data_IF_239243347436
#
_entry.id   IF_239243347436
#
_cell.length_a   1.000
_cell.length_b   1.000
_cell.length_c   1.000
_cell.angle_alpha   90.00
_cell.angle_beta   90.00
_cell.angle_gamma   90.00
#
_symmetry.space_group_name_H-M   'P 1'
#
loop_
_entity.id
_entity.type
_entity.pdbx_description
1 polymer ?
#
# COMPACT_ATOMS: atom_id res chain seq x y z
N UNK A 1 48.61 -30.68 40.37
CA UNK A 1 48.93 -30.24 39.01
C UNK A 1 47.19 -30.14 39.08
N UNK A 2 47.32 -28.41 39.00
CA UNK A 2 45.56 -28.19 39.04
C UNK A 2 45.23 -27.59 37.12
N UNK A 3 44.59 -28.59 36.47
CA UNK A 3 44.18 -27.92 35.59
C UNK A 3 43.00 -26.95 34.89
N UNK A 4 43.96 -25.86 34.92
CA UNK A 4 42.81 -24.23 34.60
C UNK A 4 41.74 -24.83 33.32
N UNK A 5 40.76 -24.51 33.91
CA UNK A 5 39.32 -24.90 33.43
C UNK A 5 38.94 -23.51 32.77
N UNK A 6 39.84 -23.37 31.48
CA UNK A 6 39.38 -22.12 30.40
C UNK A 6 37.72 -22.11 30.48
N UNK A 7 37.34 -20.83 31.11
CA UNK A 7 36.03 -20.82 30.78
C UNK A 7 35.40 -19.75 29.41
N UNK A 8 34.73 -20.65 28.72
CA UNK A 8 34.15 -20.72 27.28
C UNK A 8 33.98 -19.30 27.38
N UNK A 9 33.98 -18.26 26.25
CA UNK A 9 33.47 -17.10 26.41
C UNK A 9 32.12 -16.82 25.83
N UNK A 10 31.09 -16.50 26.10
CA UNK A 10 29.83 -16.10 25.74
C UNK A 10 29.48 -16.82 24.10
N UNK A 11 29.96 -16.19 23.42
CA UNK A 11 30.04 -16.52 21.99
C UNK A 11 30.40 -17.95 21.61
N UNK A 12 31.59 -18.45 22.74
CA UNK A 12 31.86 -20.10 21.96
C UNK A 12 30.57 -21.18 23.17
N UNK A 13 29.94 -20.61 23.45
CA UNK A 13 28.78 -20.83 23.69
C UNK A 13 27.18 -21.32 23.14
N UNK A 14 27.47 -20.48 22.05
CA UNK A 14 26.21 -19.85 21.03
C UNK A 14 26.71 -20.89 20.05
N UNK A 15 28.26 -21.33 19.55
CA UNK A 15 28.50 -21.79 18.42
C UNK A 15 28.19 -23.43 18.72
N UNK A 16 27.52 -24.29 17.48
CA UNK A 16 27.79 -25.73 17.61
C UNK A 16 29.16 -26.33 17.39
N UNK A 17 28.43 -27.32 18.22
CA UNK A 17 30.02 -28.09 18.08
C UNK A 17 30.51 -28.86 16.83
N UNK A 18 32.17 -28.51 16.83
CA UNK A 18 32.69 -28.23 16.07
C UNK A 18 32.10 -29.32 14.35
N UNK A 19 31.95 -30.51 14.69
CA UNK A 19 30.75 -31.63 13.69
C UNK A 19 30.11 -31.19 13.33
N UNK A 20 29.37 -30.06 13.48
CA UNK A 20 27.88 -29.37 12.83
C UNK A 20 28.02 -27.95 12.75
N UNK A 21 28.88 -27.38 12.90
CA UNK A 21 29.75 -26.12 12.31
C UNK A 21 29.35 -25.89 10.96
N UNK A 22 30.01 -26.88 9.93
CA UNK A 22 29.97 -26.53 9.02
C UNK A 22 28.08 -26.54 8.16
N UNK A 23 27.60 -27.31 8.86
CA UNK A 23 25.98 -27.89 8.56
C UNK A 23 25.29 -26.31 8.93
N UNK A 24 26.03 -26.19 10.02
CA UNK A 24 24.87 -24.72 10.25
C UNK A 24 25.29 -23.54 9.40
N UNK A 25 25.86 -23.45 9.36
CA UNK A 25 26.53 -22.45 8.56
C UNK A 25 26.44 -22.57 6.81
N UNK A 26 26.17 -23.57 6.28
CA UNK A 26 24.93 -23.71 5.32
C UNK A 26 23.70 -23.75 4.99
N UNK A 27 23.42 -24.16 6.95
CA UNK A 27 21.49 -24.05 6.99
C UNK A 27 21.37 -22.68 7.32
N UNK A 28 22.50 -21.54 8.03
CA UNK A 28 21.96 -20.34 8.31
C UNK A 28 22.29 -19.26 6.75
N UNK A 29 23.47 -20.16 5.97
CA UNK A 29 23.68 -19.09 4.93
C UNK A 29 22.28 -19.25 3.69
N UNK A 30 21.80 -20.61 3.69
CA UNK A 30 20.66 -20.27 2.87
C UNK A 30 19.66 -19.93 3.51
N UNK A 31 19.12 -19.92 4.46
CA UNK A 31 18.57 -19.48 5.08
C UNK A 31 18.03 -17.48 5.58
N UNK A 32 19.77 -16.79 5.46
CA UNK A 32 19.57 -15.38 5.06
C UNK A 32 19.47 -15.34 3.57
N UNK A 33 19.98 -16.29 2.73
CA UNK A 33 20.30 -15.75 1.66
C UNK A 33 18.78 -16.08 0.62
N UNK A 34 17.84 -16.95 0.91
CA UNK A 34 16.80 -17.15 1.08
C UNK A 34 15.64 -16.10 1.53
N UNK A 35 16.02 -15.50 2.46
CA UNK A 35 15.37 -14.41 2.96
C UNK A 35 15.57 -12.95 3.14
N UNK A 36 16.80 -13.14 2.15
CA UNK A 36 17.29 -11.49 1.40
C UNK A 36 16.46 -11.48 0.04
N UNK A 37 16.76 -13.04 -0.95
CA UNK A 37 16.18 -13.32 -2.12
C UNK A 37 14.63 -12.85 -2.17
N UNK A 38 14.06 -13.03 -0.98
CA UNK A 38 12.88 -12.72 -0.69
C UNK A 38 12.43 -11.17 -1.03
N UNK A 39 12.82 -10.68 0.38
CA UNK A 39 12.70 -9.44 0.45
C UNK A 39 12.94 -8.18 -0.90
N UNK A 40 13.86 -8.82 -2.02
CA UNK A 40 14.31 -8.42 -3.43
C UNK A 40 13.23 -8.62 -3.88
N UNK A 41 12.82 -9.96 -3.72
CA UNK A 41 11.89 -10.53 -5.15
C UNK A 41 10.37 -9.58 -4.56
N UNK A 42 9.72 -9.18 -3.37
CA UNK A 42 8.77 -8.99 -3.20
C UNK A 42 8.94 -6.89 -2.87
N UNK A 43 9.82 -6.40 -3.36
CA UNK A 43 10.22 -5.05 -3.76
C UNK A 43 10.01 -4.38 -2.31
N UNK A 44 10.13 -5.42 -1.41
CA UNK A 44 10.13 -4.62 0.25
C UNK A 44 10.87 -3.42 0.43
N UNK A 45 11.77 -2.75 0.11
CA UNK A 45 12.39 -1.42 0.07
C UNK A 45 11.51 -0.25 -0.13
N UNK A 46 10.73 -0.88 -1.09
CA UNK A 46 10.39 0.35 -1.71
C UNK A 46 8.87 1.05 -0.58
N UNK A 47 9.01 0.42 0.32
CA UNK A 47 7.84 0.94 1.40
C UNK A 47 8.37 1.33 2.44
N UNK A 48 9.83 1.76 2.30
CA UNK A 48 10.57 2.78 2.95
C UNK A 48 10.33 4.08 2.42
N UNK A 49 9.43 4.24 1.36
CA UNK A 49 9.53 5.55 0.31
C UNK A 49 8.13 6.27 0.37
N UNK A 50 7.76 7.23 0.45
CA UNK A 50 6.34 7.76 0.28
C UNK A 50 5.60 7.69 -1.00
N UNK A 51 6.41 7.11 -1.90
CA UNK A 51 5.95 6.99 -3.60
C UNK A 51 4.50 6.15 -3.93
N UNK A 52 3.24 6.66 -4.17
CA UNK A 52 2.19 5.96 -4.02
C UNK A 52 2.15 4.73 -4.89
N UNK A 53 3.13 4.49 -5.68
CA UNK A 53 3.41 3.30 -6.57
C UNK A 53 4.11 2.13 -5.62
N UNK A 54 4.46 2.28 -4.77
CA UNK A 54 4.76 1.14 -3.76
C UNK A 54 3.65 0.15 -3.43
N UNK A 55 2.32 1.02 -2.80
CA UNK A 55 1.27 0.10 -3.40
C UNK A 55 0.57 -0.70 -3.95
N UNK A 56 1.22 -0.45 -5.24
CA UNK A 56 0.62 -1.05 -6.40
C UNK A 56 1.40 -2.65 -6.48
N UNK A 57 2.76 -2.72 -5.84
CA UNK A 57 3.06 -3.85 -5.47
C UNK A 57 2.06 -4.74 -4.78
N UNK A 58 1.33 -4.48 -4.56
CA UNK A 58 -0.19 -5.62 -4.16
C UNK A 58 -1.51 -5.06 -4.96
N UNK A 59 -1.60 -6.28 -5.83
CA UNK A 59 -2.88 -6.01 -7.20
C UNK A 59 -3.89 -5.66 -6.93
N UNK A 60 -4.30 -6.20 -5.32
CA UNK A 60 -5.74 -5.83 -4.27
C UNK A 60 -6.10 -4.43 -4.28
N UNK A 61 -4.54 -3.39 -4.32
CA UNK A 61 -4.51 -2.01 -4.27
C UNK A 61 -4.82 -1.23 -5.45
N UNK A 62 -4.66 -1.56 -6.49
CA UNK A 62 -5.42 -0.94 -7.79
C UNK A 62 -6.80 0.15 -8.09
N UNK A 63 -7.41 -0.65 -7.27
CA UNK A 63 -8.83 0.51 -7.49
C UNK A 63 -8.31 1.61 -7.00
N UNK A 64 -7.65 1.41 -5.46
CA UNK A 64 -7.91 2.51 -4.60
C UNK A 64 -6.26 3.39 -5.14
N UNK A 65 -5.36 2.61 -5.80
CA UNK A 65 -4.63 3.97 -5.95
C UNK A 65 -5.18 4.62 -7.41
N UNK A 66 -5.79 4.28 -8.45
CA UNK A 66 -6.71 4.46 -9.35
C UNK A 66 -7.44 5.71 -9.06
N UNK A 67 -8.86 5.50 -7.60
CA UNK A 67 -9.15 6.32 -7.55
C UNK A 67 -8.56 7.66 -6.93
N UNK A 68 -7.51 7.18 -6.00
CA UNK A 68 -7.01 8.52 -5.41
C UNK A 68 -6.23 9.16 -6.67
N UNK A 69 -5.40 8.82 -7.51
CA UNK A 69 -4.85 9.28 -8.67
C UNK A 69 -6.14 9.76 -9.87
N UNK A 70 -7.48 9.93 -9.44
CA UNK A 70 -8.37 10.62 -10.56
C UNK A 70 -9.27 11.92 -9.44
N UNK A 71 -8.54 11.73 -7.43
CA UNK A 71 -9.00 12.88 -6.61
C UNK A 71 -8.69 13.65 -6.52
N UNK A 72 -8.73 14.92 -5.62
CA UNK A 72 -8.39 16.36 -5.97
C UNK A 72 -7.11 15.94 -4.60
N UNK A 73 -7.16 15.23 -3.91
CA UNK A 73 -5.91 14.96 -2.71
C UNK A 73 -4.88 14.34 -3.77
N UNK A 74 -4.80 14.03 -5.22
CA UNK A 74 -3.55 13.74 -5.83
C UNK A 74 -2.48 14.58 -5.62
N UNK A 75 -2.42 15.86 -5.82
CA UNK A 75 -1.60 16.63 -6.44
C UNK A 75 -1.01 17.33 -4.95
N UNK A 76 -1.50 16.78 -3.56
CA UNK A 76 -1.43 17.45 -2.77
C UNK A 76 -0.77 16.44 -1.17
N UNK A 77 -1.57 15.44 -1.33
CA UNK A 77 -1.20 13.90 -0.53
C UNK A 77 -0.96 12.51 -1.39
N UNK A 78 -0.04 11.76 -0.68
CA UNK A 78 -0.08 11.05 -1.10
C UNK A 78 -0.52 10.00 -0.78
N UNK A 79 -0.93 8.16 -0.17
CA UNK A 79 -1.21 7.29 0.54
C UNK A 79 -0.59 7.59 1.85
N UNK A 80 0.87 7.77 2.18
CA UNK A 80 1.21 7.89 3.43
C UNK A 80 0.91 9.42 4.32
N UNK A 81 0.35 10.40 3.35
CA UNK A 81 0.23 11.32 4.18
C UNK A 81 -1.01 11.45 5.10
N UNK A 82 -1.97 10.30 4.03
CA UNK A 82 -3.20 10.13 5.16
C UNK A 82 -3.31 8.37 5.50
N UNK A 83 -2.31 7.48 5.07
CA UNK A 83 -2.26 6.29 6.15
C UNK A 83 -1.49 6.09 6.80
N UNK A 84 -0.66 6.98 7.13
CA UNK A 84 0.54 6.53 8.09
C UNK A 84 0.61 7.89 8.92
N UNK A 85 1.10 7.57 10.06
CA UNK A 85 1.18 9.15 11.19
C UNK A 85 2.14 10.15 11.32
N UNK A 86 1.86 11.27 11.18
CA UNK A 86 2.57 12.25 10.30
C UNK A 86 3.00 13.11 11.89
N UNK A 87 3.23 12.87 13.03
CA UNK A 87 3.42 13.44 14.08
C UNK A 87 5.13 12.77 14.36
N UNK A 88 6.04 12.18 14.40
CA UNK A 88 7.39 11.60 14.80
C UNK A 88 7.68 10.51 13.46
N UNK A 89 8.90 10.86 13.25
CA UNK A 89 9.84 9.86 12.12
C UNK A 89 9.76 8.39 13.05
N UNK A 90 9.85 7.94 14.19
CA UNK A 90 9.90 7.19 14.95
C UNK A 90 8.59 6.65 14.93
N UNK A 91 7.39 6.85 15.12
CA UNK A 91 6.06 6.42 14.97
C UNK A 91 6.00 5.72 13.39
N UNK A 92 6.59 7.24 13.23
CA UNK A 92 6.03 6.67 11.02
C UNK A 92 6.21 5.60 10.82
N UNK A 93 7.44 5.09 11.10
CA UNK A 93 8.47 3.43 10.32
C UNK A 93 7.81 2.44 11.07
N UNK A 94 7.65 3.08 12.60
CA UNK A 94 7.38 1.77 13.55
C UNK A 94 5.47 1.61 13.06
N UNK A 95 4.62 1.85 12.54
CA UNK A 95 3.93 2.06 12.41
C UNK A 95 3.63 1.48 10.37
N UNK A 96 4.80 1.87 9.91
CA UNK A 96 4.69 1.04 8.53
C UNK A 96 5.27 -0.19 8.60
N UNK A 97 6.24 0.01 9.43
CA UNK A 97 6.68 -2.05 9.77
C UNK A 97 5.72 -2.65 10.36
N UNK A 98 4.76 -2.22 11.38
CA UNK A 98 3.09 -3.14 11.86
C UNK A 98 2.46 -3.54 10.90
N UNK A 99 1.90 -2.56 9.85
CA UNK A 99 1.62 -2.73 9.16
C UNK A 99 1.09 -3.27 7.72
N UNK A 100 2.85 -3.14 7.34
CA UNK A 100 3.61 -3.44 6.47
C UNK A 100 3.45 -5.25 6.79
N UNK A 101 4.22 -5.89 8.18
CA UNK A 101 4.01 -7.24 8.52
C UNK A 101 2.14 -7.63 8.54
N UNK A 102 1.40 -6.99 9.08
CA UNK A 102 -0.30 -7.17 9.00
C UNK A 102 -0.67 -8.03 7.35
N UNK A 103 -0.12 -6.80 6.81
CA UNK A 103 -0.77 -6.92 5.46
C UNK A 103 -0.27 -7.73 4.68
N UNK A 104 1.59 -8.12 5.01
CA UNK A 104 2.41 -9.60 4.58
C UNK A 104 1.60 -10.89 4.98
N UNK A 105 1.19 -10.79 6.20
CA UNK A 105 0.93 -11.92 6.47
C UNK A 105 -0.51 -12.37 6.07
N UNK A 106 -1.28 -11.31 6.07
CA UNK A 106 -2.71 -11.19 5.14
C UNK A 106 -2.63 -11.85 3.67
N UNK A 107 -1.91 -11.30 2.90
CA UNK A 107 -1.59 -11.91 1.77
C UNK A 107 -1.05 -13.09 1.34
N UNK A 108 -0.08 -13.28 2.84
CA UNK A 108 0.81 -14.69 2.32
C UNK A 108 -0.33 -16.01 2.82
N UNK A 109 -1.13 -15.87 3.49
CA UNK A 109 -1.98 -16.65 4.29
C UNK A 109 -3.59 -16.88 3.21
N UNK A 110 -3.36 -16.06 2.75
CA UNK A 110 -4.71 -15.71 1.62
C UNK A 110 -6.00 -15.12 2.53
N UNK A 111 -5.96 -14.52 3.44
CA UNK A 111 -6.97 -14.22 4.39
C UNK A 111 -7.33 -12.71 3.98
N UNK A 112 -7.29 -12.35 3.06
CA UNK A 112 -8.00 -10.74 2.54
C UNK A 112 -9.39 -10.70 2.67
N UNK A 113 -10.33 -10.04 3.36
CA UNK A 113 -11.68 -9.43 3.22
C UNK A 113 -12.20 -9.18 1.83
N UNK A 114 -13.20 -10.09 1.17
CA UNK A 114 -13.46 -9.38 0.56
C UNK A 114 -13.94 -7.74 0.25
N UNK A 115 -14.61 -7.50 1.66
CA UNK A 115 -14.61 -6.13 1.53
C UNK A 115 -13.26 -5.02 2.29
N UNK A 116 -12.66 -4.49 1.75
CA UNK A 116 -11.67 -4.06 2.34
C UNK A 116 -11.85 -2.70 2.66
N UNK A 117 -11.79 -2.61 4.24
CA UNK A 117 -11.34 -1.53 5.10
C UNK A 117 -10.38 -1.12 5.94
N UNK A 118 -10.05 0.30 6.11
CA UNK A 118 -9.30 0.35 7.05
C UNK A 118 -9.44 -0.26 8.14
N UNK A 119 -8.63 -0.89 9.24
CA UNK A 119 -8.42 -1.07 9.87
C UNK A 119 -8.68 -0.02 11.22
N UNK A 120 -9.42 -0.50 12.68
CA UNK A 120 -9.36 0.52 13.52
C UNK A 120 -8.23 1.74 13.50
N UNK A 121 -6.92 0.89 14.17
CA UNK A 121 -6.00 1.12 14.33
C UNK A 121 -5.87 2.53 13.31
N UNK A 122 -5.66 2.06 11.88
CA UNK A 122 -5.62 2.96 10.97
C UNK A 122 -6.50 4.26 10.93
N UNK A 123 -7.76 3.78 11.12
CA UNK A 123 -8.42 4.89 10.68
C UNK A 123 -8.79 5.55 11.52
N UNK A 124 -8.20 6.14 12.92
CA UNK A 124 -7.47 7.10 13.88
C UNK A 124 -7.05 7.87 13.03
N UNK A 125 -5.37 6.85 12.25
CA UNK A 125 -4.72 7.77 12.12
C UNK A 125 -5.01 8.50 10.40
N UNK A 126 -5.77 8.28 10.17
CA UNK A 126 -6.36 8.68 8.95
C UNK A 126 -7.34 10.09 9.31
N UNK A 127 -8.12 9.93 10.43
CA UNK A 127 -8.72 10.82 10.91
C UNK A 127 -8.14 11.91 11.30
N UNK A 128 -6.81 11.62 11.99
CA UNK A 128 -5.92 12.63 12.81
C UNK A 128 -5.62 13.95 11.59
N UNK A 129 -4.84 12.93 10.36
CA UNK A 129 -4.03 13.35 9.18
C UNK A 129 -5.30 14.28 8.65
N UNK A 130 -7.06 13.54 8.64
CA UNK A 130 -7.72 14.83 7.77
C UNK A 130 -7.63 16.17 8.87
N UNK A 131 -7.61 15.99 10.07
CA UNK A 131 -7.44 17.09 11.02
C UNK A 131 -6.35 17.94 10.74
N UNK A 132 -5.35 17.20 10.72
CA UNK A 132 -3.44 17.70 10.27
C UNK A 132 -4.20 19.17 9.38
N UNK A 133 -4.46 18.34 7.93
CA UNK A 133 -4.67 19.34 7.18
C UNK A 133 -5.78 20.32 6.80
N UNK A 134 -7.08 20.01 7.79
CA UNK A 134 -8.17 20.88 7.19
C UNK A 134 -8.80 21.06 9.06
N UNK A 135 -7.70 21.73 9.44
CA UNK A 135 -8.29 22.11 10.72
C UNK A 135 -8.27 23.08 11.08
N UNK A 136 -8.14 24.14 9.97
CA UNK A 136 -8.69 25.47 9.97
C UNK A 136 -10.13 25.40 8.97
N UNK A 137 -10.48 24.45 8.69
CA UNK A 137 -11.80 24.45 8.06
C UNK A 137 -13.02 23.49 9.06
N UNK A 138 -12.58 22.53 9.71
CA UNK A 138 -13.60 22.34 10.44
C UNK A 138 -14.00 22.82 11.64
N UNK A 139 -15.58 22.87 11.43
CA UNK A 139 -16.22 24.10 12.57
C UNK A 139 -16.98 23.00 13.62
N UNK A 140 -17.24 21.54 13.48
CA UNK A 140 -17.59 20.77 14.51
C UNK A 140 -16.60 20.37 14.98
N UNK A 141 -16.65 20.41 16.43
CA UNK A 141 -15.98 20.03 17.57
C UNK A 141 -15.56 18.51 18.01
N UNK A 142 -17.06 18.02 17.28
CA UNK A 142 -16.98 16.03 17.61
C UNK A 142 -16.03 15.62 16.45
N UNK A 143 -15.42 16.39 15.59
CA UNK A 143 -14.58 15.67 14.40
C UNK A 143 -13.29 16.06 14.54
N UNK A 144 -12.67 17.06 15.87
CA UNK A 144 -11.48 17.40 16.23
C UNK A 144 -11.02 16.42 17.07
N UNK A 145 -11.72 15.12 17.64
CA UNK A 145 -10.91 13.90 18.01
C UNK A 145 -11.92 12.49 17.93
N UNK A 146 -10.83 11.63 17.91
CA UNK A 146 -11.33 10.14 17.21
C UNK A 146 -11.16 9.51 18.82
N UNK A 147 -12.69 9.22 18.96
CA UNK A 147 -12.89 8.09 20.18
C UNK A 147 -12.27 6.73 19.93
N UNK A 148 -11.49 5.65 20.72
CA UNK A 148 -11.41 4.14 20.60
C UNK A 148 -12.82 3.65 20.36
N UNK A 149 -13.89 3.87 21.45
CA UNK A 149 -15.08 3.49 20.61
C UNK A 149 -15.76 3.72 20.00
N UNK A 150 -15.92 4.38 18.48
CA UNK A 150 -16.61 4.87 17.71
C UNK A 150 -17.19 3.72 17.20
N UNK A 151 -17.11 2.99 17.28
CA UNK A 151 -18.34 1.86 16.58
C UNK A 151 -19.49 1.03 17.62
N UNK A 152 -18.67 1.46 19.15
CA UNK A 152 -20.22 1.40 20.00
C UNK A 152 -20.99 2.26 20.22
N UNK A 153 -20.35 3.88 20.31
CA UNK A 153 -20.83 4.64 20.85
C UNK A 153 -21.38 5.62 19.94
N UNK A 154 -20.83 6.01 18.45
CA UNK A 154 -21.42 6.29 17.35
C UNK A 154 -21.54 8.26 17.76
N UNK A 155 -20.74 8.53 18.52
CA UNK A 155 -21.40 9.83 19.37
C UNK A 155 -20.56 10.79 18.99
N UNK A 156 -19.12 10.63 17.91
CA UNK A 156 -18.58 11.33 17.26
C UNK A 156 -18.24 10.44 15.66
N UNK A 157 -18.12 11.15 14.87
CA UNK A 157 -18.06 11.13 13.23
C UNK A 157 -16.87 10.89 12.80
N UNK A 158 -16.51 10.45 11.74
CA UNK A 158 -15.46 10.71 10.96
C UNK A 158 -15.63 11.04 9.85
N UNK A 159 -14.49 11.56 9.45
CA UNK A 159 -14.39 12.69 8.13
C UNK A 159 -14.97 11.54 7.05
N UNK A 160 -14.70 10.99 7.12
CA UNK A 160 -15.46 9.81 5.49
C UNK A 160 -16.75 9.34 5.79
N UNK A 161 -17.62 9.73 6.83
CA UNK A 161 -18.93 9.29 6.57
C UNK A 161 -19.40 10.24 6.37
N UNK A 162 -19.01 11.57 6.19
CA UNK A 162 -19.93 12.54 4.97
C UNK A 162 -19.08 13.10 3.65
N UNK A 163 -17.55 12.45 4.11
CA UNK A 163 -16.96 12.93 3.01
C UNK A 163 -16.60 11.15 2.42
N UNK A 164 -17.66 10.29 1.95
CA UNK A 164 -17.20 9.19 1.64
C UNK A 164 -16.81 8.53 0.08
N UNK A 165 -16.54 9.54 -0.49
CA UNK A 165 -16.28 9.34 -2.28
C UNK A 165 -14.56 9.80 -1.86
N UNK A 166 -13.65 10.20 -0.93
CA UNK A 166 -12.38 10.82 -0.57
C UNK A 166 -11.67 9.91 0.15
N UNK A 167 -10.43 9.68 -0.61
CA UNK A 167 -9.96 9.87 -1.69
C UNK A 167 -10.12 8.86 -2.98
N UNK A 168 -11.07 7.78 -2.47
CA UNK A 168 -11.15 5.79 -3.14
C UNK A 168 -12.49 5.83 -3.56
N UNK A 169 -13.42 6.82 -3.25
CA UNK A 169 -14.88 6.57 -4.18
C UNK A 169 -15.42 5.06 -3.22
N UNK A 170 -15.91 4.38 -4.00
CA UNK A 170 -16.87 3.69 -3.47
C UNK A 170 -16.60 1.92 -3.62
N UNK A 171 -15.37 1.98 -4.17
CA UNK A 171 -14.50 0.92 -4.54
C UNK A 171 -13.66 -0.03 -3.57
N UNK A 172 -14.56 -0.83 -2.88
CA UNK A 172 -14.21 -1.48 -1.89
C UNK A 172 -14.24 -2.98 -1.51
N UNK A 173 -14.88 -3.79 -3.10
CA UNK A 173 -14.72 -4.96 -3.01
C UNK A 173 -13.53 -5.52 -3.87
N UNK A 174 -13.34 -6.71 -3.50
CA UNK A 174 -12.29 -7.72 -4.57
C UNK A 174 -12.71 -7.93 -5.88
N UNK A 175 -14.12 -8.00 -5.65
CA UNK A 175 -14.33 -7.83 -7.47
C UNK A 175 -13.77 -6.80 -7.94
N UNK A 176 -13.76 -5.66 -7.54
CA UNK A 176 -13.37 -4.64 -8.37
C UNK A 176 -12.06 -4.43 -8.85
N UNK A 177 -10.84 -5.79 -8.20
CA UNK A 177 -9.76 -5.86 -8.65
C UNK A 177 -9.87 -6.46 -10.14
N UNK A 178 -8.97 -6.11 -11.08
CA UNK A 178 -8.91 -7.10 -12.19
C UNK A 178 -8.00 -8.02 -12.03
N UNK A 179 -8.63 -9.42 -12.80
CA UNK A 179 -7.83 -10.55 -12.65
C UNK A 179 -6.33 -10.24 -13.55
N UNK A 180 -5.91 -9.42 -14.14
CA UNK A 180 -4.91 -9.22 -15.05
C UNK A 180 -3.87 -9.35 -14.18
N UNK A 181 -2.66 -10.31 -14.18
CA UNK A 181 -2.06 -10.85 -13.91
C UNK A 181 -0.19 -10.05 -14.59
N UNK A 182 -1.07 -9.90 -15.85
CA UNK A 182 0.08 -9.27 -16.63
C UNK A 182 -0.02 -7.74 -16.96
N UNK A 183 1.28 -7.24 -16.25
CA UNK A 183 1.25 -5.87 -16.79
C UNK A 183 0.66 -5.66 -17.89
N UNK A 184 0.00 -4.34 -17.72
CA UNK A 184 -0.61 -3.91 -18.65
C UNK A 184 0.23 -3.23 -19.87
N UNK A 185 0.54 -4.08 -20.99
CA UNK A 185 1.07 -3.27 -21.93
C UNK A 185 1.34 -2.17 -22.50
N UNK A 186 2.84 -1.52 -21.72
CA UNK A 186 3.23 -0.32 -21.83
C UNK A 186 2.98 0.33 -23.29
N UNK A 187 2.56 -0.34 -24.40
CA UNK A 187 2.19 -0.65 -25.68
C UNK A 187 0.79 0.17 -25.68
N UNK A 188 0.43 1.61 -25.60
CA UNK A 188 -0.55 1.71 -25.85
C UNK A 188 -0.77 2.00 -26.89
N UNK A 189 -1.56 0.71 -27.36
CA UNK A 189 -2.37 0.50 -29.24
C UNK A 189 -2.46 1.93 -29.87
N UNK A 190 -2.13 1.85 -30.99
CA UNK A 190 -1.58 3.34 -31.84
C UNK A 190 -3.55 3.41 -31.52
N UNK A 191 -3.51 4.55 -31.53
CA UNK A 191 -5.30 5.14 -31.11
C UNK A 191 -6.10 4.51 -32.03
N UNK A 192 -5.43 3.65 -33.10
CA UNK A 192 -6.87 3.41 -34.53
C UNK A 192 -7.30 2.01 -33.58
N UNK A 193 -6.32 1.27 -33.40
CA UNK A 193 -6.12 -0.22 -33.04
C UNK A 193 -7.55 -0.17 -31.88
N UNK A 194 -7.84 0.67 -30.86
CA UNK A 194 -9.28 0.81 -30.13
C UNK A 194 -10.59 0.90 -30.34
N UNK A 195 -10.54 1.68 -32.05
CA UNK A 195 -11.67 1.89 -32.37
C UNK A 195 -12.55 0.71 -33.60
N UNK A 196 -13.06 0.34 -33.13
CA UNK A 196 -13.78 -0.81 -33.86
C UNK A 196 -14.29 -0.23 -35.56
N UNK A 197 -14.31 -1.12 -36.37
CA UNK A 197 -14.32 -0.82 -37.39
C UNK A 197 -14.89 -0.24 -38.37
N UNK A 198 -16.45 -0.05 -37.88
CA UNK A 198 -17.48 0.85 -38.08
C UNK A 198 -17.51 2.15 -37.49
N UNK A 199 -16.69 2.42 -36.66
CA UNK A 199 -16.57 3.57 -35.71
C UNK A 199 -15.66 4.21 -36.52
N UNK A 200 -14.53 3.62 -37.27
CA UNK A 200 -13.54 4.18 -38.13
C UNK A 200 -13.70 5.05 -39.38
N UNK A 201 -15.39 4.43 -39.91
CA UNK A 201 -15.29 4.70 -41.19
C UNK A 201 -16.33 6.04 -40.70
N UNK A 202 -16.61 5.91 -40.01
CA UNK A 202 -17.88 7.39 -39.19
C UNK A 202 -16.74 8.69 -39.18
N UNK A 203 -15.68 8.29 -38.73
CA UNK A 203 -14.68 9.25 -37.80
C UNK A 203 -13.95 10.16 -39.20
N UNK A 204 -13.70 8.93 -40.32
CA UNK A 204 -13.03 9.09 -41.52
C UNK A 204 -13.86 9.97 -42.65
N UNK A 205 -15.25 9.86 -42.72
CA UNK A 205 -15.71 10.33 -43.25
C UNK A 205 -16.40 11.89 -43.28
N UNK A 206 -16.34 11.99 -41.64
CA UNK A 206 -16.38 13.45 -41.10
C UNK A 206 -15.40 14.62 -41.12
N UNK A 207 -14.30 13.91 -40.66
CA UNK A 207 -12.96 14.21 -41.27
C UNK A 207 -12.57 15.02 -42.17
N UNK A 208 -13.00 14.40 -43.40
CA UNK A 208 -13.00 14.78 -45.17
C UNK A 208 -13.99 16.22 -44.84
N UNK A 209 -15.41 16.08 -44.52
CA UNK A 209 -16.30 17.46 -44.55
C UNK A 209 -15.82 17.88 -43.94
N UNK A 210 -15.71 17.69 -42.92
CA UNK A 210 -14.60 19.38 -42.36
C UNK A 210 -13.38 19.73 -43.26
N UNK A 211 -12.94 18.90 -43.31
CA UNK A 211 -11.59 19.15 -44.37
C UNK A 211 -11.89 20.22 -45.27
N UNK A 212 -12.84 19.99 -46.39
CA UNK A 212 -13.76 20.79 -47.46
C UNK A 212 -14.34 21.35 -46.96
N UNK A 213 -14.86 21.97 -46.03
CA UNK A 213 -15.40 23.50 -45.61
C UNK A 213 -14.95 24.02 -45.37
N UNK A 214 -13.48 24.19 -45.04
CA UNK A 214 -12.55 25.61 -44.78
C UNK A 214 -12.47 26.03 -45.95
N UNK A 215 -12.90 27.72 -46.10
CA UNK A 215 -12.78 28.06 -47.09
C UNK A 215 -11.28 28.93 -47.32
#
# INVERSE_FOLDING_TARGET
MAGSVKRKNFLQRLLPPPRWRMAATLIAGAFFGLGFYILKLSNAASYLSDDPKACLNCHVMTPQYLTWNKSSHREVASCNDCHVPQDNVFNQYYFKAMDGLYHSAVFTFRAEPEVIVARESSAEVIQNNCIRCHETRITDAKLLSFVDDHEHHRTDRTCWECQRETPHGRVKSLSSVGHQIEPIPVHIPEKRDIIPAWLRTYITEEGDSISRASP
#
